data_IF_583316215194
#
_entry.id   IF_583316215194
#
_cell.length_a   1.000
_cell.length_b   1.000
_cell.length_c   1.000
_cell.angle_alpha   90.00
_cell.angle_beta   90.00
_cell.angle_gamma   90.00
#
_symmetry.space_group_name_H-M   'P 1'
#
loop_
_entity.id
_entity.type
_entity.pdbx_description
1 polymer ?
#
# COMPACT_ATOMS: atom_id res chain seq x y z
N UNK A 1 51.89 35.63 -6.55
CA UNK A 1 51.47 35.12 -5.42
C UNK A 1 50.05 35.28 -5.43
N UNK A 2 49.52 36.54 -5.03
CA UNK A 2 47.98 36.87 -4.53
C UNK A 2 47.29 36.31 -5.88
N UNK A 3 47.20 35.73 -7.25
CA UNK A 3 46.41 34.93 -8.13
C UNK A 3 46.51 33.63 -8.20
N UNK A 4 47.53 33.06 -7.43
CA UNK A 4 47.69 31.96 -7.15
C UNK A 4 46.42 31.54 -6.05
N UNK A 5 46.76 32.53 -4.96
CA UNK A 5 45.68 32.10 -3.85
C UNK A 5 44.22 32.06 -4.35
N UNK A 6 43.90 33.16 -4.94
CA UNK A 6 42.88 33.32 -5.99
C UNK A 6 42.35 32.20 -6.73
N UNK A 7 43.17 32.14 -7.79
CA UNK A 7 42.88 30.65 -7.82
C UNK A 7 42.76 29.14 -7.22
N UNK A 8 43.70 29.05 -6.13
CA UNK A 8 43.37 28.21 -4.97
C UNK A 8 41.81 27.92 -4.23
N UNK A 9 41.59 29.35 -4.32
CA UNK A 9 40.42 29.16 -3.65
C UNK A 9 39.45 29.39 -4.46
N UNK A 10 39.04 29.37 -5.80
CA UNK A 10 38.23 29.12 -7.05
C UNK A 10 37.91 27.85 -7.21
N UNK A 11 39.07 26.72 -6.79
CA UNK A 11 39.36 25.27 -7.11
C UNK A 11 38.66 25.32 -6.35
N UNK A 12 38.78 25.36 -4.82
CA UNK A 12 38.02 25.16 -3.48
C UNK A 12 36.47 25.09 -3.26
N UNK A 13 36.47 26.39 -3.93
CA UNK A 13 35.20 26.78 -4.02
C UNK A 13 34.04 25.62 -5.03
N UNK A 14 34.47 25.58 -6.06
CA UNK A 14 34.18 24.65 -7.43
C UNK A 14 34.10 23.12 -7.19
N UNK A 15 34.97 22.35 -5.81
CA UNK A 15 34.88 21.44 -5.30
C UNK A 15 33.74 20.93 -4.27
N UNK A 16 33.85 22.66 -3.61
CA UNK A 16 32.35 22.58 -2.59
C UNK A 16 31.29 22.56 -3.25
N UNK A 17 31.05 23.00 -4.43
CA UNK A 17 29.72 23.21 -5.57
C UNK A 17 29.63 22.00 -5.60
N UNK A 18 30.49 21.27 -6.51
CA UNK A 18 30.39 19.49 -6.68
C UNK A 18 30.05 18.49 -5.74
N UNK A 19 30.55 18.71 -4.33
CA UNK A 19 30.12 17.94 -3.29
C UNK A 19 29.07 18.12 -3.00
N UNK A 20 28.31 19.39 -2.97
CA UNK A 20 27.02 19.79 -2.48
C UNK A 20 25.65 19.25 -3.67
N UNK A 21 26.22 19.08 -4.41
CA UNK A 21 25.57 18.62 -5.68
C UNK A 21 24.86 17.17 -5.37
N UNK A 22 26.20 16.54 -5.46
CA UNK A 22 26.04 15.06 -4.95
C UNK A 22 25.19 14.88 -3.78
N UNK A 23 25.39 15.77 -2.81
CA UNK A 23 24.30 15.83 -1.49
C UNK A 23 23.31 15.90 -1.67
N UNK A 24 22.80 16.84 -2.45
CA UNK A 24 21.41 17.45 -3.13
C UNK A 24 20.91 16.15 -3.85
N UNK A 25 21.81 15.61 -4.53
CA UNK A 25 21.06 14.47 -5.52
C UNK A 25 20.96 13.27 -4.65
N UNK A 26 21.45 12.67 -3.72
CA UNK A 26 21.32 12.13 -2.53
C UNK A 26 20.33 11.88 -1.80
N UNK A 27 20.47 13.26 -1.52
CA UNK A 27 19.06 13.92 -0.67
C UNK A 27 17.38 13.84 -1.31
N UNK A 28 17.68 14.07 -2.30
CA UNK A 28 16.70 14.03 -3.80
C UNK A 28 16.14 12.49 -3.78
N UNK A 29 17.18 11.31 -3.86
CA UNK A 29 17.04 10.12 -4.13
C UNK A 29 15.87 9.86 -2.72
N UNK A 30 16.40 10.26 -1.44
CA UNK A 30 16.35 9.92 -0.55
C UNK A 30 14.43 10.46 0.15
N UNK A 31 13.91 11.74 -0.69
CA UNK A 31 12.65 11.94 -0.60
C UNK A 31 12.01 11.35 -1.24
N UNK A 32 12.66 10.84 -2.75
CA UNK A 32 11.54 9.95 -3.38
C UNK A 32 11.44 8.66 -3.13
N UNK A 33 12.18 8.11 -2.44
CA UNK A 33 11.71 6.87 -1.57
C UNK A 33 11.27 7.13 -0.13
N UNK A 34 11.12 8.21 0.21
CA UNK A 34 10.18 8.00 1.58
C UNK A 34 9.09 8.08 1.42
N UNK A 35 8.77 9.43 -0.32
CA UNK A 35 7.46 9.27 -0.51
C UNK A 35 6.76 7.69 -0.88
N UNK A 36 7.84 7.21 -1.96
CA UNK A 36 7.25 5.90 -2.27
C UNK A 36 7.72 4.73 -1.17
N UNK A 37 7.61 4.99 -0.13
CA UNK A 37 7.11 4.12 1.08
C UNK A 37 5.69 4.27 1.55
N UNK A 38 5.71 5.85 1.88
CA UNK A 38 4.35 6.54 2.56
C UNK A 38 3.25 5.57 1.30
N UNK A 39 3.60 5.88 0.10
CA UNK A 39 2.71 5.43 -1.15
C UNK A 39 2.61 4.05 -0.92
N UNK A 40 3.31 3.13 -0.73
CA UNK A 40 3.23 1.70 -0.34
C UNK A 40 2.30 1.71 0.70
N UNK A 41 2.67 2.09 2.21
CA UNK A 41 1.50 2.07 3.23
C UNK A 41 0.46 2.48 2.87
N UNK A 42 -0.31 3.61 1.48
CA UNK A 42 -1.32 3.86 1.47
C UNK A 42 -2.13 2.82 0.65
N UNK A 43 -1.20 2.30 -0.30
CA UNK A 43 -1.58 1.19 -1.28
C UNK A 43 -2.09 -0.17 -0.51
N UNK A 44 -0.99 -0.33 0.73
CA UNK A 44 -1.46 -1.36 1.81
C UNK A 44 -3.00 -1.16 2.05
N UNK A 45 -2.91 -0.35 2.60
CA UNK A 45 -4.28 -0.16 3.15
C UNK A 45 -5.78 -0.29 2.40
N UNK A 46 -5.45 0.80 1.16
CA UNK A 46 -6.58 0.68 0.08
C UNK A 46 -6.79 -0.78 -0.60
N UNK A 47 -5.31 -1.44 -0.51
CA UNK A 47 -5.79 -3.26 -0.76
C UNK A 47 -6.83 -3.85 0.09
N UNK A 48 -5.84 -4.13 1.55
CA UNK A 48 -6.31 -4.04 2.65
C UNK A 48 -8.47 -3.94 2.48
N UNK A 49 -8.61 -3.37 2.50
CA UNK A 49 -9.93 -2.73 2.29
C UNK A 49 -10.82 -3.21 1.08
N UNK A 50 -10.26 -2.90 0.20
CA UNK A 50 -10.66 -3.68 -1.02
C UNK A 50 -10.98 -5.52 -0.65
N UNK A 51 -9.74 -5.91 -0.47
CA UNK A 51 -10.05 -7.20 -0.29
C UNK A 51 -10.94 -7.78 0.74
N UNK A 52 -10.98 -6.61 1.65
CA UNK A 52 -12.08 -7.27 3.13
C UNK A 52 -13.60 -7.52 2.03
N UNK A 53 -13.58 -6.39 0.94
CA UNK A 53 -14.99 -6.10 0.17
C UNK A 53 -15.55 -7.15 -0.53
N UNK A 54 -14.20 -7.86 -1.19
CA UNK A 54 -14.32 -8.76 -2.65
C UNK A 54 -15.38 -9.86 -2.02
N UNK A 55 -15.13 -10.53 -0.69
CA UNK A 55 -15.93 -11.61 -0.39
C UNK A 55 -17.65 -10.97 -0.53
N UNK A 56 -17.65 -10.18 0.14
CA UNK A 56 -19.40 -9.54 0.24
C UNK A 56 -19.53 -9.08 -0.95
N UNK A 57 -19.13 -8.65 -1.73
CA UNK A 57 -19.51 -8.15 -3.07
C UNK A 57 -19.88 -9.55 -3.57
N UNK A 58 -19.18 -10.14 -3.73
CA UNK A 58 -19.11 -11.67 -4.55
C UNK A 58 -20.32 -12.40 -4.39
N UNK A 59 -20.42 -12.83 -2.71
CA UNK A 59 -21.78 -13.11 -2.34
C UNK A 59 -22.89 -12.39 -2.46
N UNK A 60 -23.24 -10.88 -2.12
CA UNK A 60 -23.97 -10.29 -1.87
C UNK A 60 -24.66 -10.16 -3.81
N UNK A 61 -23.36 -10.34 -4.87
CA UNK A 61 -23.91 -10.59 -5.92
C UNK A 61 -24.75 -11.63 -5.98
N UNK A 62 -23.83 -12.78 -5.82
CA UNK A 62 -25.20 -13.81 -5.99
C UNK A 62 -26.09 -14.17 -6.04
N UNK A 63 -26.54 -13.91 -4.68
CA UNK A 63 -27.75 -14.11 -3.79
C UNK A 63 -28.58 -12.79 -4.52
N UNK A 64 -28.02 -11.67 -4.81
CA UNK A 64 -28.78 -10.61 -5.91
C UNK A 64 -29.15 -10.92 -7.20
N UNK A 65 -28.86 -12.30 -7.45
CA UNK A 65 -28.82 -12.80 -8.72
C UNK A 65 -30.56 -12.81 -8.89
N UNK A 66 -31.66 -12.67 -9.90
CA UNK A 66 -33.08 -13.26 -10.33
C UNK A 66 -32.69 -14.91 -10.35
N UNK A 67 -32.55 -15.88 -9.74
CA UNK A 67 -32.14 -17.72 -10.15
C UNK A 67 -33.39 -17.61 -9.22
N UNK A 68 -34.71 -18.88 -9.71
CA UNK A 68 -35.51 -18.86 -9.57
C UNK A 68 -35.27 -20.39 -8.24
N UNK A 69 -34.26 -20.72 -8.20
CA UNK A 69 -33.66 -21.70 -7.40
C UNK A 69 -32.44 -21.92 -7.17
N UNK A 70 -32.20 -20.88 -5.71
CA UNK A 70 -30.80 -21.01 -5.55
C UNK A 70 -31.04 -22.18 -4.45
N UNK A 71 -29.96 -22.81 -4.79
CA UNK A 71 -29.74 -24.53 -3.61
C UNK A 71 -29.55 -24.02 -1.96
N UNK A 72 -29.74 -22.64 -1.67
CA UNK A 72 -29.75 -22.35 0.09
C UNK A 72 -30.92 -21.78 0.51
N UNK A 73 -31.87 -21.27 -0.44
CA UNK A 73 -32.95 -20.24 -0.45
C UNK A 73 -34.26 -20.62 0.82
N UNK A 74 -34.30 -22.13 0.39
CA UNK A 74 -35.55 -22.82 0.92
C UNK A 74 -34.96 -23.42 2.61
N UNK A 75 -33.97 -23.34 2.80
CA UNK A 75 -33.14 -23.78 3.96
C UNK A 75 -32.98 -22.82 5.02
N UNK A 76 -33.63 -22.94 6.07
CA UNK A 76 -33.84 -22.16 7.36
C UNK A 76 -32.74 -21.57 7.75
N UNK A 77 -31.88 -22.62 7.35
CA UNK A 77 -30.07 -22.19 8.17
C UNK A 77 -29.25 -21.57 6.85
N UNK A 78 -29.42 -21.40 5.58
CA UNK A 78 -28.79 -21.06 4.59
C UNK A 78 -28.55 -19.38 4.17
N UNK A 79 -29.76 -18.81 4.68
CA UNK A 79 -29.18 -17.34 4.97
C UNK A 79 -27.96 -17.40 5.89
N UNK A 80 -28.71 -17.71 7.24
CA UNK A 80 -27.41 -17.61 8.53
C UNK A 80 -25.74 -17.95 7.79
N UNK A 81 -26.22 -19.41 7.36
CA UNK A 81 -24.59 -19.97 7.16
C UNK A 81 -23.74 -19.00 5.77
N UNK A 82 -24.72 -18.14 4.77
CA UNK A 82 -24.06 -17.11 4.14
C UNK A 82 -23.67 -16.07 4.66
N UNK A 83 -24.19 -15.58 5.68
CA UNK A 83 -24.01 -14.53 6.20
C UNK A 83 -23.15 -15.15 7.50
N UNK A 84 -22.22 -15.78 7.73
CA UNK A 84 -21.44 -16.50 8.72
C UNK A 84 -19.87 -16.82 7.75
N UNK A 85 -20.15 -17.25 6.26
CA UNK A 85 -19.22 -17.21 5.56
C UNK A 85 -18.58 -15.66 5.28
N UNK A 86 -19.51 -14.63 4.37
CA UNK A 86 -18.86 -13.55 4.17
C UNK A 86 -18.45 -12.55 5.80
N UNK A 87 -18.86 -13.10 7.17
CA UNK A 87 -18.32 -12.95 7.98
C UNK A 87 -17.17 -13.11 8.00
N UNK A 88 -16.82 -14.60 8.38
CA UNK A 88 -16.08 -15.56 8.51
C UNK A 88 -14.24 -15.22 7.55
N UNK A 89 -14.48 -14.83 6.44
CA UNK A 89 -13.50 -14.66 5.50
C UNK A 89 -12.94 -13.83 5.48
N UNK A 90 -13.30 -12.54 5.61
CA UNK A 90 -12.39 -11.18 6.19
C UNK A 90 -11.85 -11.35 7.43
N UNK A 91 -12.57 -11.90 8.44
CA UNK A 91 -12.08 -11.86 9.75
C UNK A 91 -10.83 -12.79 9.75
N UNK A 92 -10.70 -13.68 8.76
CA UNK A 92 -9.87 -14.92 8.62
C UNK A 92 -8.57 -14.39 7.86
N UNK A 93 -9.02 -13.35 7.05
CA UNK A 93 -8.03 -12.74 5.82
C UNK A 93 -7.11 -10.98 6.52
N UNK A 94 -7.89 -10.70 7.81
CA UNK A 94 -7.64 -9.90 9.11
C UNK A 94 -6.29 -10.57 9.36
N UNK A 95 -6.71 -11.62 10.43
CA UNK A 95 -5.97 -12.38 11.14
C UNK A 95 -4.78 -12.42 10.44
N UNK A 96 -4.56 -13.02 8.69
CA UNK A 96 -3.60 -13.70 8.46
C UNK A 96 -2.84 -12.87 7.71
N UNK A 97 -3.47 -11.46 7.41
CA UNK A 97 -2.24 -10.19 7.43
C UNK A 97 -1.92 -10.02 8.61
N UNK A 98 -2.16 -9.53 9.72
CA UNK A 98 -2.06 -9.21 11.22
C UNK A 98 -0.53 -10.48 11.12
N UNK A 99 -0.55 -12.04 11.07
CA UNK A 99 0.41 -12.62 11.27
C UNK A 99 0.97 -12.54 10.55
N UNK A 100 1.43 -11.78 9.19
CA UNK A 100 2.24 -11.47 8.38
C UNK A 100 2.67 -9.84 8.41
N UNK A 101 2.47 -9.45 9.69
CA UNK A 101 3.16 -8.66 9.86
C UNK A 101 2.68 -6.98 8.80
N UNK A 102 1.61 -7.25 7.85
CA UNK A 102 1.45 -6.11 6.70
C UNK A 102 0.54 -5.12 7.34
N UNK A 103 0.06 -5.01 8.86
CA UNK A 103 -0.14 -3.93 9.79
C UNK A 103 0.82 -3.25 10.76
#
# INVERSE_FOLDING_TARGET
KYFKDVYDHIVQASELVENYRDVVVGLQDLHINNVNLRMNEVMKVMAVVTCLLAPATVIGGIFGMNFTKIPFLDNHYGFWAAVAFMLLIPVAMIWLFKKRGWF
#
